data_IF_274766332823
#
_entry.id   IF_274766332823
#
_cell.length_a   1.000
_cell.length_b   1.000
_cell.length_c   1.000
_cell.angle_alpha   90.00
_cell.angle_beta   90.00
_cell.angle_gamma   90.00
#
_symmetry.space_group_name_H-M   'P 1'
#
loop_
_entity.id
_entity.type
_entity.pdbx_description
1 polymer ?
#
# COMPACT_ATOMS: atom_id res chain seq x y z
N UNK A 1 -4.73 -9.18 -19.06
CA UNK A 1 -5.26 -8.31 -18.27
C UNK A 1 -4.04 -7.84 -17.77
N UNK A 2 -3.77 -6.48 -18.10
CA UNK A 2 -2.70 -6.11 -17.94
C UNK A 2 -3.70 -5.38 -16.26
N UNK A 3 -2.81 -5.87 -15.23
CA UNK A 3 -2.85 -5.33 -14.03
C UNK A 3 -2.41 -4.04 -13.98
N UNK A 4 -3.51 -3.54 -13.62
CA UNK A 4 -3.36 -1.62 -13.91
C UNK A 4 -2.39 -1.57 -12.27
N UNK A 5 -2.41 -2.34 -11.15
CA UNK A 5 -1.67 -2.11 -10.05
C UNK A 5 -1.03 -3.84 -9.53
N UNK A 6 -0.16 -3.14 -8.57
CA UNK A 6 0.93 -3.91 -7.78
C UNK A 6 0.15 -4.42 -6.30
N UNK A 7 0.04 -5.82 -5.67
CA UNK A 7 -0.36 -6.03 -4.52
C UNK A 7 0.75 -5.91 -3.56
N UNK A 8 0.80 -5.24 -2.32
CA UNK A 8 1.68 -5.10 -1.47
C UNK A 8 1.07 -5.57 -0.09
N UNK A 9 2.04 -5.84 0.97
CA UNK A 9 1.43 -6.31 2.11
C UNK A 9 2.22 -5.08 3.32
N UNK A 10 1.61 -4.55 4.14
CA UNK A 10 1.71 -3.41 5.30
C UNK A 10 2.69 -4.36 5.71
N UNK A 11 3.55 -3.85 6.28
CA UNK A 11 4.81 -4.30 7.58
C UNK A 11 4.55 -3.74 8.72
N UNK A 12 4.72 -2.03 8.58
CA UNK A 12 5.01 -1.23 9.35
C UNK A 12 4.01 0.07 8.99
N UNK A 13 3.78 0.74 9.78
CA UNK A 13 2.96 2.11 10.26
C UNK A 13 3.57 3.05 11.27
N UNK A 14 3.76 4.23 10.34
CA UNK A 14 4.31 5.10 11.29
C UNK A 14 3.91 6.44 10.95
N UNK A 15 3.17 6.36 11.87
CA UNK A 15 2.22 7.88 11.86
C UNK A 15 1.59 8.42 10.75
N UNK A 16 1.70 8.84 9.40
CA UNK A 16 0.58 9.05 7.96
C UNK A 16 1.94 8.02 7.33
N UNK A 17 3.03 7.50 7.27
CA UNK A 17 3.45 6.54 6.11
C UNK A 17 2.74 5.12 6.77
N UNK A 18 2.73 4.32 5.51
CA UNK A 18 2.58 3.13 5.21
C UNK A 18 3.86 2.19 4.85
N UNK A 19 4.63 1.25 5.14
CA UNK A 19 5.57 0.93 4.66
C UNK A 19 5.64 -0.73 4.17
N UNK A 20 5.68 -1.59 3.17
CA UNK A 20 5.54 -2.95 2.90
C UNK A 20 6.89 -3.47 2.01
N UNK A 21 6.23 -4.55 1.74
CA UNK A 21 6.82 -4.82 0.25
C UNK A 21 5.66 -5.37 -0.66
N UNK A 22 5.94 -5.40 -1.85
CA UNK A 22 5.53 -5.71 -3.18
C UNK A 22 4.94 -7.36 -2.91
N UNK A 23 4.49 -7.67 -3.67
CA UNK A 23 3.90 -9.45 -3.32
C UNK A 23 4.37 -10.37 -4.70
N UNK A 24 5.50 -10.68 -5.03
CA UNK A 24 6.12 -11.40 -6.21
C UNK A 24 7.25 -10.85 -6.50
N UNK A 25 7.50 -9.78 -6.09
CA UNK A 25 8.62 -9.15 -6.48
C UNK A 25 9.59 -8.62 -4.92
N UNK A 26 9.05 -8.53 -4.06
CA UNK A 26 9.88 -8.38 -2.77
C UNK A 26 10.52 -6.63 -2.71
N UNK A 27 10.16 -5.88 -3.89
CA UNK A 27 10.10 -4.77 -3.58
C UNK A 27 9.73 -3.88 -2.31
N UNK A 28 10.25 -2.95 -1.77
CA UNK A 28 9.71 -2.30 -0.37
C UNK A 28 9.17 -0.96 -1.16
N UNK A 29 7.67 -0.80 -0.28
CA UNK A 29 7.39 0.62 -1.13
C UNK A 29 7.38 1.23 0.37
N UNK A 30 6.83 2.74 0.66
CA UNK A 30 6.71 3.19 1.31
C UNK A 30 5.55 4.54 0.71
N UNK A 31 4.19 4.68 1.17
CA UNK A 31 3.19 4.98 0.68
C UNK A 31 2.87 6.18 1.85
N UNK A 32 2.55 7.60 1.92
CA UNK A 32 1.75 8.20 2.36
C UNK A 32 0.22 8.16 2.44
N UNK A 33 -0.31 7.91 4.01
CA UNK A 33 -1.76 7.27 3.82
C UNK A 33 -2.15 8.66 4.15
N UNK A 34 -3.51 9.03 3.16
CA UNK A 34 -4.80 9.51 3.72
C UNK A 34 -5.16 9.81 4.76
N UNK A 35 -5.87 11.14 5.30
CA UNK A 35 -5.87 10.91 6.57
C UNK A 35 -7.61 10.03 7.14
N UNK A 36 -8.66 10.41 6.06
CA UNK A 36 -9.65 9.51 6.04
C UNK A 36 -9.57 7.85 5.83
N UNK A 37 -8.63 7.18 5.16
CA UNK A 37 -8.42 5.93 5.62
C UNK A 37 -7.52 5.37 6.33
N UNK A 38 -6.57 6.41 6.69
CA UNK A 38 -5.78 6.00 8.29
C UNK A 38 -6.22 4.81 9.34
N UNK A 39 -7.44 5.34 9.95
CA UNK A 39 -7.80 4.24 10.34
C UNK A 39 -8.43 2.66 10.25
N UNK A 40 -8.29 2.50 9.05
CA UNK A 40 -8.92 1.75 8.25
C UNK A 40 -7.30 0.75 7.58
N UNK A 41 -6.25 1.19 7.61
CA UNK A 41 -5.63 0.45 7.67
C UNK A 41 -4.65 -0.55 8.56
N UNK A 42 -4.05 -1.67 8.81
CA UNK A 42 -3.12 -1.84 9.46
C UNK A 42 -2.09 -3.18 9.39
N UNK A 43 -1.35 -3.35 10.16
CA UNK A 43 -0.12 -4.01 9.66
C UNK A 43 -0.53 -5.25 9.29
N UNK A 44 -0.13 -5.72 8.43
CA UNK A 44 0.29 -7.48 7.33
C UNK A 44 -1.07 -7.35 6.66
N UNK A 45 -1.95 -6.11 7.02
CA UNK A 45 -2.90 -5.94 5.63
C UNK A 45 -2.43 -6.01 3.97
N UNK A 46 -3.15 -7.00 3.54
CA UNK A 46 -3.28 -6.60 1.96
C UNK A 46 -3.93 -5.15 1.41
N UNK A 47 -2.85 -4.93 0.16
CA UNK A 47 -3.56 -3.47 -0.40
C UNK A 47 -3.01 -3.71 -1.76
N UNK A 48 -4.22 -2.70 -2.93
CA UNK A 48 -3.86 -2.45 -3.62
C UNK A 48 -3.17 -1.22 -4.11
N UNK A 49 -1.90 -1.06 -4.69
CA UNK A 49 -1.22 -0.34 -5.07
C UNK A 49 -0.95 0.30 -6.44
N UNK A 50 -0.70 1.50 -6.57
CA UNK A 50 -0.63 2.02 -8.50
C UNK A 50 0.53 0.94 -9.07
N UNK A 51 1.39 1.47 -10.14
CA UNK A 51 2.43 0.56 -10.91
C UNK A 51 3.86 1.71 -10.35
N UNK A 52 3.79 2.81 -9.62
CA UNK A 52 4.75 3.47 -9.78
C UNK A 52 4.76 3.63 -8.17
N UNK A 53 4.09 2.85 -7.11
CA UNK A 53 4.55 2.29 -5.91
C UNK A 53 4.31 4.13 -4.88
N UNK A 54 3.48 4.89 -5.34
CA UNK A 54 3.69 5.86 -4.33
C UNK A 54 2.02 6.01 -3.92
N UNK A 55 0.90 5.43 -4.31
CA UNK A 55 -0.34 5.65 -4.13
C UNK A 55 -1.22 4.29 -3.77
N UNK A 56 -2.32 4.17 -2.76
CA UNK A 56 -3.07 3.22 -2.84
C UNK A 56 -4.06 3.55 -3.32
N UNK A 57 -4.63 2.45 -4.43
CA UNK A 57 -5.81 2.63 -4.87
C UNK A 57 -6.90 1.95 -3.68
N UNK A 58 -7.82 3.47 -3.67
CA UNK A 58 -8.91 3.57 -3.00
C UNK A 58 -10.45 2.46 -4.15
N UNK A 59 -10.91 2.09 -3.08
CA UNK A 59 -12.38 1.80 -3.94
C UNK A 59 -13.37 3.02 -3.52
N UNK A 60 -14.06 4.03 -4.42
CA UNK A 60 -15.29 4.56 -4.29
C UNK A 60 -15.61 4.40 -3.04
#
# INVERSE_FOLDING_TARGET
MDNEYDIGLITNLTSNIATGVIIGTNEPFEIKMREEVKQSLSRYMIVAINLDHTDFIYQE
#
